data_IF_880367175994
#
_entry.id   IF_880367175994
#
_cell.length_a   1.000
_cell.length_b   1.000
_cell.length_c   1.000
_cell.angle_alpha   90.00
_cell.angle_beta   90.00
_cell.angle_gamma   90.00
#
_symmetry.space_group_name_H-M   'P 1'
#
loop_
_entity.id
_entity.type
_entity.pdbx_description
1 polymer ?
#
# COMPACT_ATOMS: atom_id res chain seq x y z
N UNK A 1 -7.85 13.49 16.85
CA UNK A 1 -8.39 12.54 15.94
C UNK A 1 -9.56 12.21 16.30
N UNK A 2 -9.91 11.42 16.90
CA UNK A 2 -11.07 10.75 17.55
C UNK A 2 -11.90 11.66 17.56
N UNK A 3 -12.07 12.74 18.45
CA UNK A 3 -12.57 13.65 18.91
C UNK A 3 -13.25 14.28 17.20
N UNK A 4 -12.41 14.46 16.27
CA UNK A 4 -12.43 15.39 15.00
C UNK A 4 -13.58 14.47 14.00
N UNK A 5 -13.05 13.21 14.28
CA UNK A 5 -14.19 12.32 14.04
C UNK A 5 -15.44 12.36 14.00
N UNK A 6 -15.75 11.73 15.43
CA UNK A 6 -17.03 12.58 16.28
C UNK A 6 -17.97 13.62 15.78
N UNK A 7 -17.22 14.55 15.71
CA UNK A 7 -17.79 15.64 15.41
C UNK A 7 -18.01 15.74 13.70
N UNK A 8 -17.09 15.17 12.74
CA UNK A 8 -17.78 15.13 11.55
C UNK A 8 -18.94 14.06 11.52
N UNK A 9 -18.96 13.07 12.14
CA UNK A 9 -19.91 11.87 12.01
C UNK A 9 -21.23 12.38 12.38
N UNK A 10 -21.54 13.52 13.29
CA UNK A 10 -22.55 14.51 13.99
C UNK A 10 -22.92 15.27 12.51
N UNK A 11 -21.99 16.02 12.08
CA UNK A 11 -22.12 17.08 10.92
C UNK A 11 -23.04 16.22 9.99
N UNK A 12 -22.66 15.04 9.67
CA UNK A 12 -23.03 14.11 8.49
C UNK A 12 -24.72 13.74 8.70
N UNK A 13 -24.85 13.30 10.40
CA UNK A 13 -25.41 12.50 9.99
C UNK A 13 -27.09 14.04 10.72
N UNK A 14 -26.59 14.83 10.80
CA UNK A 14 -27.45 15.79 11.07
C UNK A 14 -27.62 17.00 9.43
N UNK A 15 -26.88 16.21 8.38
CA UNK A 15 -27.02 16.71 7.28
C UNK A 15 -26.92 18.46 7.41
N UNK A 16 -25.72 18.95 7.96
CA UNK A 16 -26.10 19.96 7.99
C UNK A 16 -23.98 20.67 6.86
N UNK A 17 -23.66 19.76 6.70
CA UNK A 17 -22.43 20.48 5.43
C UNK A 17 -23.11 19.74 3.93
N UNK A 18 -22.85 20.52 2.83
CA UNK A 18 -22.74 20.15 1.35
C UNK A 18 -22.10 19.16 1.15
N UNK A 19 -20.83 19.69 1.12
CA UNK A 19 -19.39 19.11 1.01
C UNK A 19 -18.21 18.44 2.09
N UNK A 20 -17.55 17.75 2.18
CA UNK A 20 -16.50 17.24 2.71
C UNK A 20 -15.38 17.04 2.45
N UNK A 21 -14.42 17.43 2.65
CA UNK A 21 -12.90 16.73 2.05
C UNK A 21 -11.54 16.78 3.02
N UNK A 22 -10.40 16.09 3.21
CA UNK A 22 -9.41 16.25 4.06
C UNK A 22 -8.46 17.36 3.06
N UNK A 23 -7.60 17.73 4.18
CA UNK A 23 -6.27 18.84 3.99
C UNK A 23 -5.25 17.87 3.55
N UNK A 24 -5.44 16.85 2.63
CA UNK A 24 -3.93 16.40 2.18
C UNK A 24 -2.84 17.55 1.93
N UNK A 25 -2.29 16.32 0.43
CA UNK A 25 -0.88 17.21 -0.07
C UNK A 25 -1.80 18.26 -1.08
N UNK A 26 -1.02 19.63 -0.77
CA UNK A 26 -0.83 21.00 -1.20
C UNK A 26 -1.82 21.18 -0.31
N UNK A 27 -2.58 21.19 0.81
CA UNK A 27 -2.67 21.64 2.27
C UNK A 27 -4.60 22.16 1.28
N UNK A 28 -4.65 23.82 2.21
CA UNK A 28 -5.89 24.44 1.89
C UNK A 28 -5.73 24.60 0.10
N UNK A 29 -4.66 24.86 -0.72
CA UNK A 29 -4.36 25.05 -1.66
C UNK A 29 -5.08 24.33 -2.81
N UNK A 30 -4.85 22.58 -2.61
CA UNK A 30 -5.96 21.92 -3.41
C UNK A 30 -7.01 21.88 -2.69
N UNK A 31 -7.53 21.39 -1.10
CA UNK A 31 -8.55 20.86 -1.06
C UNK A 31 -9.90 22.33 -1.25
N UNK A 32 -9.52 23.46 -1.53
CA UNK A 32 -10.77 24.74 -1.92
C UNK A 32 -10.94 24.71 -3.21
N UNK A 33 -10.04 24.34 -4.03
CA UNK A 33 -9.85 24.26 -5.50
C UNK A 33 -10.48 23.18 -6.13
N UNK A 34 -10.16 21.87 -5.52
CA UNK A 34 -10.60 20.63 -5.52
C UNK A 34 -12.28 20.83 -5.60
N UNK A 35 -12.89 21.16 -4.28
CA UNK A 35 -13.98 21.32 -3.90
C UNK A 35 -14.51 22.27 -4.95
N UNK A 36 -14.23 23.26 -5.18
CA UNK A 36 -14.45 24.51 -5.92
C UNK A 36 -14.84 23.80 -7.48
N UNK A 37 -14.14 23.89 -7.97
CA UNK A 37 -14.07 23.15 -9.58
C UNK A 37 -15.08 21.87 -9.33
N UNK A 38 -15.15 21.00 -8.83
CA UNK A 38 -15.61 19.92 -8.71
C UNK A 38 -17.42 20.26 -8.68
N UNK A 39 -17.56 21.10 -7.80
CA UNK A 39 -18.68 21.70 -7.70
C UNK A 39 -19.15 23.06 -9.01
N UNK A 40 -18.73 23.49 -9.74
CA UNK A 40 -19.00 24.75 -10.67
C UNK A 40 -19.00 26.12 -10.49
N UNK A 41 -17.98 25.97 -8.96
CA UNK A 41 -18.13 27.22 -8.51
C UNK A 41 -16.91 28.17 -8.12
N UNK A 42 -16.85 28.90 -7.71
CA UNK A 42 -15.42 29.80 -7.33
C UNK A 42 -15.36 29.60 -5.66
N UNK A 43 -14.11 30.06 -5.02
CA UNK A 43 -14.15 29.83 -3.80
C UNK A 43 -13.04 31.26 -3.46
N UNK A 44 -13.78 32.11 -2.31
CA UNK A 44 -12.65 33.48 -1.31
C UNK A 44 -12.02 33.07 -0.32
N UNK A 45 -10.72 32.43 0.13
CA UNK A 45 -10.07 32.24 1.23
C UNK A 45 -9.84 33.30 1.69
N UNK A 46 -9.81 33.94 3.11
CA UNK A 46 -9.30 34.75 4.27
C UNK A 46 -8.04 33.84 5.45
N UNK A 47 -6.82 34.06 4.52
CA UNK A 47 -5.72 33.18 5.23
C UNK A 47 -5.01 33.43 6.72
N UNK A 48 -5.59 34.43 7.21
CA UNK A 48 -5.56 35.48 8.10
C UNK A 48 -6.32 34.84 9.31
N UNK A 49 -7.56 33.91 9.06
CA UNK A 49 -8.73 33.49 9.45
C UNK A 49 -7.93 32.06 9.93
N UNK A 50 -7.22 31.52 9.42
CA UNK A 50 -6.96 30.44 9.22
C UNK A 50 -5.89 30.20 11.16
N UNK A 51 -6.34 29.01 11.65
CA UNK A 51 -5.26 28.98 13.53
C UNK A 51 -4.14 28.51 12.83
N UNK A 52 -3.25 29.37 13.21
CA UNK A 52 -1.99 28.98 13.24
C UNK A 52 -1.38 28.52 14.66
N UNK A 53 -0.48 27.24 15.06
CA UNK A 53 0.15 27.39 15.76
C UNK A 53 1.94 28.15 15.96
N UNK A 54 2.05 28.57 14.75
CA UNK A 54 3.51 29.11 14.90
C UNK A 54 2.97 30.16 13.65
N UNK A 55 2.95 31.59 14.85
CA UNK A 55 3.18 33.40 14.24
C UNK A 55 4.46 33.13 13.13
N UNK A 56 3.81 34.21 12.15
CA UNK A 56 4.55 34.89 11.29
C UNK A 56 4.70 33.94 10.09
N UNK A 57 4.05 32.87 9.83
CA UNK A 57 4.07 32.10 8.50
C UNK A 57 3.70 33.00 7.48
N UNK A 58 4.11 33.19 6.40
CA UNK A 58 4.46 33.69 5.45
C UNK A 58 2.75 33.18 4.08
N UNK A 59 1.86 34.28 3.60
CA UNK A 59 0.79 33.36 2.91
C UNK A 59 0.43 32.14 2.18
N UNK A 60 1.89 32.08 1.49
CA UNK A 60 2.26 31.20 0.51
C UNK A 60 2.53 29.71 1.36
N UNK A 61 3.13 29.80 2.53
CA UNK A 61 3.28 28.60 3.61
C UNK A 61 2.17 28.50 4.53
N UNK A 62 1.02 28.89 5.00
CA UNK A 62 0.05 28.76 4.81
C UNK A 62 -1.42 28.07 4.22
N UNK A 63 -0.96 28.56 2.75
CA UNK A 63 -1.87 28.04 2.23
C UNK A 63 -2.04 26.34 1.79
N UNK A 64 -0.41 26.21 1.38
CA UNK A 64 0.18 24.75 0.52
C UNK A 64 0.37 24.09 2.29
N UNK A 65 0.32 24.78 3.34
CA UNK A 65 0.51 23.48 4.92
C UNK A 65 0.39 22.04 4.90
N UNK A 66 0.77 21.49 4.82
CA UNK A 66 0.39 19.83 5.06
C UNK A 66 -0.18 19.40 6.14
N UNK A 67 0.03 19.83 6.95
CA UNK A 67 -0.34 20.01 8.59
C UNK A 67 -1.43 19.03 8.69
N UNK A 68 -1.36 17.84 9.32
CA UNK A 68 -2.39 16.68 9.70
C UNK A 68 -3.69 16.80 10.04
N UNK A 69 -4.53 16.03 10.28
CA UNK A 69 -6.09 16.14 11.18
C UNK A 69 -6.70 17.53 10.66
N UNK A 70 -6.72 17.85 9.52
CA UNK A 70 -7.85 18.35 8.98
C UNK A 70 -8.60 18.76 7.93
N UNK A 71 -10.02 19.22 8.23
CA UNK A 71 -10.53 18.79 7.03
C UNK A 71 -11.40 20.22 6.53
N UNK A 72 -11.87 20.30 5.83
CA UNK A 72 -12.54 21.12 4.95
C UNK A 72 -13.66 21.10 4.66
N UNK A 73 -15.09 21.40 5.23
CA UNK A 73 -16.49 21.48 4.67
C UNK A 73 -16.94 22.52 4.58
N UNK A 74 -18.10 22.47 2.95
CA UNK A 74 -18.73 23.29 2.82
C UNK A 74 -20.21 23.61 3.50
N UNK A 75 -20.26 24.90 4.50
CA UNK A 75 -21.45 24.64 5.35
C UNK A 75 -22.18 25.42 4.82
N UNK A 76 -24.01 25.34 4.83
CA UNK A 76 -24.52 26.56 4.54
C UNK A 76 -24.64 27.27 5.64
N UNK A 77 -25.20 29.20 5.61
CA UNK A 77 -24.76 29.62 6.26
C UNK A 77 -25.82 29.35 7.58
N UNK A 78 -27.08 28.72 7.41
CA UNK A 78 -28.28 28.32 8.68
C UNK A 78 -27.78 27.36 8.99
N UNK A 79 -26.30 26.23 8.75
CA UNK A 79 -26.49 25.85 9.65
C UNK A 79 -24.83 25.95 10.30
N UNK A 80 -24.07 27.18 9.68
CA UNK A 80 -22.74 27.14 11.02
C UNK A 80 -22.61 27.34 12.07
N UNK A 81 -24.24 28.05 12.70
CA UNK A 81 -23.68 28.16 14.07
C UNK A 81 -23.71 26.61 14.65
N UNK A 82 -24.55 25.79 14.12
CA UNK A 82 -25.01 24.55 14.56
C UNK A 82 -23.70 23.65 14.66
N UNK A 83 -23.35 23.76 12.96
CA UNK A 83 -21.83 22.63 12.97
C UNK A 83 -20.89 23.70 14.15
N UNK A 84 -20.64 24.83 14.26
CA UNK A 84 -19.45 25.46 15.86
C UNK A 84 -19.91 24.65 16.65
N UNK A 85 -21.15 24.41 17.09
CA UNK A 85 -21.40 24.26 18.19
C UNK A 85 -21.01 22.92 18.29
N UNK A 86 -20.99 21.82 17.42
CA UNK A 86 -21.31 20.57 17.55
C UNK A 86 -19.60 20.34 17.57
N UNK A 87 -18.46 21.09 16.65
CA UNK A 87 -16.89 21.32 17.43
C UNK A 87 -16.48 21.56 18.68
N UNK A 88 -17.18 22.55 19.10
CA UNK A 88 -16.90 23.05 19.87
C UNK A 88 -17.29 22.11 21.48
N UNK A 89 -18.23 21.17 21.34
CA UNK A 89 -18.86 20.30 22.12
C UNK A 89 -18.26 19.05 22.26
N UNK A 90 -17.09 18.69 21.15
CA UNK A 90 -16.07 18.03 21.13
C UNK A 90 -14.62 17.98 21.04
N UNK A 91 -14.44 19.42 21.77
CA UNK A 91 -13.09 20.25 21.65
C UNK A 91 -12.22 20.55 20.61
N UNK A 92 -12.68 20.27 19.70
CA UNK A 92 -12.06 20.49 18.23
C UNK A 92 -12.46 22.14 17.53
N UNK A 93 -11.12 22.69 17.28
CA UNK A 93 -11.39 24.57 16.61
C UNK A 93 -11.96 24.10 15.40
N UNK A 94 -12.87 25.40 15.01
CA UNK A 94 -13.32 24.90 13.79
C UNK A 94 -13.49 26.66 13.13
N UNK A 95 -13.35 27.27 12.18
CA UNK A 95 -13.39 28.67 11.69
C UNK A 95 -13.63 28.43 10.37
N UNK A 96 -14.32 29.52 10.38
CA UNK A 96 -14.98 30.11 9.34
C UNK A 96 -13.81 30.68 8.04
N UNK A 97 -13.05 30.12 7.38
CA UNK A 97 -12.05 30.92 6.32
C UNK A 97 -12.64 31.09 5.24
N UNK A 98 -13.58 31.43 5.03
CA UNK A 98 -14.07 32.05 3.32
C UNK A 98 -15.59 31.34 2.68
N UNK A 99 -15.71 31.54 1.53
CA UNK A 99 -17.03 30.78 0.99
C UNK A 99 -16.50 30.86 0.10
N UNK A 100 -17.63 30.00 -0.92
CA UNK A 100 -17.98 29.79 -2.08
C UNK A 100 -18.32 30.78 -2.92
N UNK A 101 -17.88 30.94 -4.35
CA UNK A 101 -19.24 32.03 -5.13
C UNK A 101 -19.60 31.17 -6.42
N UNK A 102 -19.98 32.02 -7.07
CA UNK A 102 -20.62 31.32 -8.05
C UNK A 102 -20.19 31.80 -9.66
N UNK A 103 -18.41 32.39 -9.52
CA UNK A 103 -17.63 33.17 -10.98
C UNK A 103 -16.29 31.84 -11.21
N UNK A 104 -16.38 30.84 -10.76
CA UNK A 104 -15.07 29.70 -10.83
C UNK A 104 -13.94 30.06 -10.86
N UNK A 105 -13.63 31.19 -10.30
CA UNK A 105 -12.42 32.05 -9.47
C UNK A 105 -12.22 31.33 -8.25
N UNK A 106 -10.93 31.13 -7.97
CA UNK A 106 -9.87 30.78 -6.49
C UNK A 106 -9.51 32.43 -6.64
N UNK A 107 -9.95 32.62 -4.94
CA UNK A 107 -8.97 34.42 -4.70
C UNK A 107 -8.78 33.88 -3.20
N UNK A 108 -7.58 34.33 -3.41
CA UNK A 108 -7.03 34.28 -1.96
C UNK A 108 -6.23 35.38 -1.18
N UNK A 109 -7.19 35.92 -0.22
CA UNK A 109 -6.64 37.34 0.91
C UNK A 109 -5.81 36.67 1.88
N UNK A 110 -5.35 37.53 1.92
CA UNK A 110 -4.66 37.70 3.47
C UNK A 110 -4.15 39.29 3.68
N UNK A 111 -4.64 39.67 5.60
CA UNK A 111 -4.14 40.99 5.58
C UNK A 111 -4.75 42.10 4.53
N UNK A 112 -6.07 42.08 4.25
CA UNK A 112 -6.21 43.04 2.98
C UNK A 112 -6.15 42.98 1.87
N UNK A 113 -5.37 42.15 1.76
CA UNK A 113 -4.16 42.03 -0.12
C UNK A 113 -4.99 41.18 -0.35
N UNK A 114 -5.12 41.27 -1.71
CA UNK A 114 -5.44 39.93 -2.85
C UNK A 114 -3.34 39.20 -3.03
N UNK A 115 -4.07 37.80 -2.42
CA UNK A 115 -2.20 37.25 -3.16
C UNK A 115 -2.34 36.20 -4.02
N UNK A 116 -3.46 35.80 -3.97
CA UNK A 116 -3.83 35.10 -5.53
C UNK A 116 -5.09 35.03 -5.65
N UNK A 117 -5.66 35.01 -7.24
CA UNK A 117 -6.68 35.37 -8.42
C UNK A 117 -6.14 34.21 -9.56
N UNK A 118 -7.03 32.80 -9.07
CA UNK A 118 -6.78 32.05 -10.01
C UNK A 118 -8.20 31.71 -11.11
N UNK A 119 -7.75 31.57 -12.48
CA UNK A 119 -9.16 30.50 -12.82
C UNK A 119 -8.94 29.15 -12.70
N UNK A 120 -10.11 28.73 -12.05
CA UNK A 120 -9.86 27.34 -11.98
C UNK A 120 -9.36 26.25 -13.01
N UNK A 121 -10.40 26.75 -14.28
CA UNK A 121 -9.92 25.78 -15.31
C UNK A 121 -8.55 25.81 -15.83
N UNK A 122 -8.53 27.26 -15.33
CA UNK A 122 -6.45 27.78 -16.09
C UNK A 122 -5.72 26.30 -14.70
N UNK A 123 -6.43 25.93 -13.87
CA UNK A 123 -5.41 25.04 -12.68
C UNK A 123 -5.49 23.71 -12.71
N UNK A 124 -7.19 23.24 -13.20
CA UNK A 124 -7.28 22.11 -13.02
C UNK A 124 -7.28 21.87 -14.69
N UNK A 125 -7.28 22.19 -15.89
CA UNK A 125 -7.44 21.74 -17.26
C UNK A 125 -6.14 22.06 -17.68
N UNK A 126 -5.01 21.25 -17.38
CA UNK A 126 -3.51 21.68 -17.68
C UNK A 126 -3.13 21.57 -19.26
N UNK A 127 -2.53 21.75 -20.15
CA UNK A 127 -2.20 21.18 -21.19
C UNK A 127 -1.58 20.04 -21.16
N UNK A 128 -1.88 19.16 -22.28
CA UNK A 128 -0.92 17.96 -22.19
C UNK A 128 -0.01 17.81 -22.44
N UNK A 129 0.84 17.69 -21.64
CA UNK A 129 2.31 17.68 -21.95
C UNK A 129 2.74 15.70 -22.35
N UNK A 130 3.51 15.89 -23.41
CA UNK A 130 3.53 14.53 -24.27
C UNK A 130 5.48 14.38 -24.04
N UNK A 131 5.65 13.49 -23.32
CA UNK A 131 7.18 12.56 -22.74
C UNK A 131 7.30 11.33 -23.69
N UNK A 132 9.00 11.83 -24.07
CA UNK A 132 9.33 9.74 -24.60
C UNK A 132 9.51 9.30 -23.64
N UNK A 133 8.99 8.03 -23.38
CA UNK A 133 9.39 7.05 -22.78
C UNK A 133 10.32 5.78 -23.66
N UNK A 134 11.26 5.50 -22.89
CA UNK A 134 12.56 4.58 -23.40
C UNK A 134 12.95 3.20 -22.24
N UNK A 135 12.81 2.21 -22.77
CA UNK A 135 12.79 0.98 -22.52
C UNK A 135 14.13 0.30 -22.66
N UNK A 136 15.21 -0.30 -21.75
CA UNK A 136 16.35 -1.07 -22.63
C UNK A 136 16.59 -1.96 -21.49
N UNK A 137 16.49 -3.29 -21.80
CA UNK A 137 16.77 -4.52 -21.21
C UNK A 137 18.25 -4.20 -20.51
N UNK A 138 18.57 -4.33 -19.08
CA UNK A 138 20.14 -4.33 -18.96
C UNK A 138 20.63 -5.58 -19.04
N UNK A 139 22.35 -5.41 -19.62
CA UNK A 139 22.92 -6.44 -19.84
C UNK A 139 23.53 -6.98 -18.74
N UNK A 140 21.99 -8.01 -18.17
CA UNK A 140 23.13 -8.71 -17.02
C UNK A 140 23.14 -10.43 -17.46
N UNK A 141 24.20 -10.85 -16.97
CA UNK A 141 24.38 -12.35 -17.09
C UNK A 141 24.15 -12.88 -16.23
N UNK A 142 23.92 -14.22 -16.53
CA UNK A 142 23.27 -15.15 -15.56
C UNK A 142 25.06 -16.10 -14.56
N UNK A 143 24.70 -15.85 -13.33
CA UNK A 143 26.12 -16.08 -12.41
C UNK A 143 26.46 -17.69 -12.87
N UNK A 144 27.91 -17.57 -12.75
CA UNK A 144 28.17 -19.27 -12.87
C UNK A 144 28.87 -18.98 -11.74
N UNK A 145 28.81 -19.94 -10.58
CA UNK A 145 29.39 -20.35 -9.47
C UNK A 145 28.87 -21.67 -9.34
N UNK A 146 30.10 -22.56 -8.46
CA UNK A 146 30.36 -24.01 -8.13
C UNK A 146 28.97 -23.74 -6.91
N UNK A 147 27.95 -25.04 -7.15
CA UNK A 147 26.68 -25.02 -6.51
C UNK A 147 27.56 -25.81 -4.86
N UNK A 148 27.49 -25.17 -3.65
CA UNK A 148 27.40 -25.85 -2.12
C UNK A 148 26.85 -27.01 -2.34
N UNK A 149 27.49 -28.01 -1.99
CA UNK A 149 27.29 -29.98 -1.26
C UNK A 149 26.57 -29.67 -0.25
N UNK A 150 26.21 -28.38 0.67
CA UNK A 150 26.11 -28.31 1.89
C UNK A 150 25.21 -26.62 1.98
N UNK A 151 23.73 -26.67 1.98
CA UNK A 151 23.21 -25.25 1.99
C UNK A 151 22.81 -25.02 3.49
N UNK A 152 23.45 -25.73 4.40
CA UNK A 152 23.31 -24.91 5.63
C UNK A 152 23.56 -23.69 6.28
N UNK A 153 24.69 -23.06 5.67
CA UNK A 153 25.10 -21.96 5.65
C UNK A 153 24.48 -20.43 4.78
N UNK A 154 24.48 -21.27 3.53
CA UNK A 154 23.67 -20.31 3.02
C UNK A 154 22.12 -20.14 3.38
N UNK A 155 21.39 -21.13 3.85
CA UNK A 155 20.08 -21.17 4.30
C UNK A 155 20.20 -19.93 6.08
N UNK A 156 21.20 -20.31 6.60
CA UNK A 156 21.16 -19.03 7.94
C UNK A 156 21.45 -17.65 7.80
N UNK A 157 21.99 -17.75 6.42
CA UNK A 157 22.56 -16.20 6.10
C UNK A 157 21.18 -15.89 5.69
N UNK A 158 20.56 -16.70 4.73
CA UNK A 158 19.48 -15.75 3.99
C UNK A 158 18.45 -15.73 5.40
N UNK A 159 18.17 -16.17 6.30
CA UNK A 159 17.39 -16.04 7.73
C UNK A 159 17.64 -14.93 8.19
N UNK A 160 19.02 -14.84 8.12
CA UNK A 160 19.87 -13.88 9.01
C UNK A 160 19.78 -12.16 8.17
N UNK A 161 19.56 -12.00 6.87
CA UNK A 161 19.53 -11.05 5.89
C UNK A 161 18.90 -10.04 6.33
N UNK A 162 18.81 -8.72 6.29
CA UNK A 162 17.88 -7.92 6.63
C UNK A 162 16.34 -7.60 5.98
N UNK A 163 16.45 -8.38 4.98
CA UNK A 163 15.06 -8.78 4.13
C UNK A 163 14.03 -9.04 4.22
N UNK A 164 14.72 -10.96 4.85
CA UNK A 164 14.27 -11.77 5.46
C UNK A 164 14.32 -11.88 7.03
N UNK A 165 15.35 -11.46 7.66
CA UNK A 165 15.12 -11.31 9.22
C UNK A 165 14.15 -10.52 9.85
N UNK A 166 13.77 -11.07 11.46
CA UNK A 166 12.65 -11.03 11.83
C UNK A 166 13.01 -9.14 11.93
N UNK A 167 11.06 -8.64 11.74
CA UNK A 167 10.61 -7.50 11.83
C UNK A 167 9.65 -6.86 13.00
N UNK A 168 9.88 -8.65 13.91
CA UNK A 168 8.95 -8.02 15.50
C UNK A 168 9.55 -6.36 15.78
N UNK A 169 10.45 -6.25 15.96
CA UNK A 169 10.71 -4.52 16.56
C UNK A 169 9.91 -3.84 16.16
N UNK A 170 10.22 -3.98 14.70
CA UNK A 170 9.15 -3.02 13.70
C UNK A 170 7.94 -2.63 14.19
N UNK A 171 7.37 -4.11 14.12
CA UNK A 171 5.90 -4.44 14.07
C UNK A 171 5.11 -4.29 15.86
N UNK A 172 6.22 -4.17 16.81
CA UNK A 172 5.74 -4.52 17.93
C UNK A 172 5.82 -2.52 18.37
N UNK A 173 6.16 -1.82 17.72
CA UNK A 173 6.35 -0.37 17.66
C UNK A 173 5.34 0.60 17.53
N UNK A 174 4.90 -0.33 16.48
CA UNK A 174 3.12 0.27 16.41
C UNK A 174 1.85 -0.55 16.81
N UNK A 175 0.74 -0.20 17.09
CA UNK A 175 -0.57 -0.76 18.13
C UNK A 175 -1.16 -2.00 16.63
N UNK A 176 -1.05 -2.60 16.65
CA UNK A 176 -2.16 -3.55 15.44
C UNK A 176 -3.13 -4.59 16.17
N UNK A 177 -3.54 -3.61 17.39
CA UNK A 177 -4.46 -4.41 18.25
C UNK A 177 -5.45 -3.68 18.86
N UNK A 178 -5.41 -2.19 18.10
CA UNK A 178 -6.55 -1.34 18.42
C UNK A 178 -7.52 -2.27 18.53
N UNK A 179 -8.77 -1.59 19.45
CA UNK A 179 -10.52 -2.21 19.19
C UNK A 179 -10.60 -3.83 19.59
N UNK A 180 -9.44 -4.74 20.08
CA UNK A 180 -9.57 -5.77 19.98
C UNK A 180 -10.22 -6.68 18.80
N UNK A 181 -10.03 -6.55 17.61
CA UNK A 181 -10.68 -6.84 16.28
C UNK A 181 -9.61 -7.54 15.63
N UNK A 182 -8.37 -7.74 15.89
CA UNK A 182 -7.63 -8.22 15.07
C UNK A 182 -7.36 -10.33 15.50
N UNK A 183 -7.74 -11.21 14.49
CA UNK A 183 -7.82 -11.87 14.17
C UNK A 183 -7.08 -13.06 14.34
N UNK A 184 -5.77 -12.66 12.98
CA UNK A 184 -4.69 -12.81 12.88
C UNK A 184 -3.64 -11.77 12.81
N UNK A 185 -2.91 -11.70 13.67
CA UNK A 185 -1.74 -10.83 13.75
C UNK A 185 -0.50 -11.07 12.51
N UNK A 186 0.37 -9.58 12.44
CA UNK A 186 1.55 -9.99 11.29
C UNK A 186 2.36 -10.80 11.56
N UNK A 187 2.49 -10.97 13.12
CA UNK A 187 3.15 -12.32 13.48
C UNK A 187 2.58 -13.39 14.23
N UNK A 188 2.66 -14.23 13.79
CA UNK A 188 1.54 -15.83 14.44
C UNK A 188 2.98 -16.92 15.44
N UNK A 189 1.91 -17.49 15.78
CA UNK A 189 2.11 -19.00 16.32
C UNK A 189 3.53 -18.67 17.45
N UNK A 190 3.94 -19.94 18.29
CA UNK A 190 4.43 -19.98 19.42
C UNK A 190 5.48 -19.31 19.37
N UNK A 191 6.55 -18.46 18.23
CA UNK A 191 7.96 -17.99 18.65
C UNK A 191 7.72 -16.44 17.26
N UNK A 192 6.36 -15.96 17.46
CA UNK A 192 5.92 -14.84 16.48
C UNK A 192 6.81 -14.35 15.32
N UNK A 193 6.49 -16.04 13.68
CA UNK A 193 6.65 -16.23 13.25
C UNK A 193 6.08 -15.13 11.97
N UNK A 194 6.60 -14.34 10.85
CA UNK A 194 5.87 -13.79 9.83
C UNK A 194 4.56 -14.17 9.23
N UNK A 195 3.44 -13.86 9.56
CA UNK A 195 2.31 -14.35 9.07
C UNK A 195 2.14 -13.48 7.18
N UNK A 196 1.24 -14.08 6.73
CA UNK A 196 0.97 -13.98 5.28
C UNK A 196 0.24 -12.83 5.18
N UNK A 197 -0.63 -12.43 5.93
CA UNK A 197 -1.84 -11.01 6.32
C UNK A 197 -2.07 -11.04 7.84
N UNK A 198 -2.59 -9.91 7.96
CA UNK A 198 -3.32 -9.95 9.33
C UNK A 198 -4.81 -9.60 8.36
N UNK A 199 -5.41 -10.40 9.53
CA UNK A 199 -6.67 -10.84 9.74
C UNK A 199 -7.42 -9.70 10.55
N UNK A 200 -8.56 -8.86 10.55
CA UNK A 200 -9.52 -8.21 10.53
C UNK A 200 -10.98 -8.53 11.01
N UNK A 201 -11.79 -8.07 12.18
CA UNK A 201 -13.48 -8.87 12.22
C UNK A 201 -14.00 -6.96 12.78
N UNK A 202 -14.08 -6.42 11.85
CA UNK A 202 -14.85 -5.18 11.58
C UNK A 202 -16.15 -4.65 12.62
N UNK A 203 -16.54 -6.27 12.51
CA UNK A 203 -18.45 -5.75 13.15
C UNK A 203 -18.71 -6.93 13.93
N UNK A 204 -18.85 -6.53 14.87
CA UNK A 204 -19.26 -7.43 16.49
C UNK A 204 -20.17 -8.67 15.87
N UNK A 205 -21.39 -8.42 15.09
CA UNK A 205 -22.49 -9.36 15.03
C UNK A 205 -22.20 -9.92 13.73
N UNK A 206 -20.85 -9.89 13.30
CA UNK A 206 -20.52 -10.87 11.48
C UNK A 206 -19.47 -11.09 12.10
N UNK A 207 -19.37 -12.84 11.99
CA UNK A 207 -18.08 -13.38 11.15
C UNK A 207 -16.98 -13.26 9.96
N UNK A 208 -17.25 -11.83 9.42
CA UNK A 208 -17.15 -11.64 8.28
C UNK A 208 -15.84 -10.75 8.40
N UNK A 209 -14.84 -11.11 8.06
CA UNK A 209 -13.45 -10.25 8.10
C UNK A 209 -12.75 -9.76 7.16
N UNK A 210 -11.71 -9.21 7.23
CA UNK A 210 -11.09 -8.11 5.90
C UNK A 210 -9.54 -8.55 6.11
N UNK A 211 -8.92 -9.63 5.16
CA UNK A 211 -7.51 -9.72 5.28
C UNK A 211 -6.75 -8.48 4.67
N UNK A 212 -5.66 -8.06 5.03
CA UNK A 212 -4.96 -7.00 4.51
C UNK A 212 -3.52 -7.73 4.41
N UNK A 213 -2.99 -7.68 3.07
CA UNK A 213 -1.51 -8.48 2.98
C UNK A 213 -0.98 -7.18 1.90
N UNK A 214 0.21 -7.87 1.62
CA UNK A 214 1.76 -6.49 0.72
C UNK A 214 2.43 -7.72 -0.07
N UNK A 215 2.94 -7.20 -1.05
CA UNK A 215 4.11 -7.47 -1.82
C UNK A 215 4.69 -6.76 -2.30
N UNK A 216 6.18 -7.43 -2.52
CA UNK A 216 7.23 -5.91 -2.98
C UNK A 216 8.64 -6.88 -2.86
N UNK A 217 9.18 -6.73 -4.72
CA UNK A 217 10.23 -6.61 -5.05
C UNK A 217 11.11 -6.31 -5.67
N UNK A 218 11.70 -4.69 -4.88
CA UNK A 218 12.33 -3.99 -6.02
C UNK A 218 13.68 -4.53 -6.62
N UNK A 219 14.19 -5.41 -6.04
CA UNK A 219 15.12 -6.41 -7.12
C UNK A 219 15.02 -6.82 -8.50
N UNK A 220 13.79 -7.03 -8.49
CA UNK A 220 13.27 -7.71 -9.86
C UNK A 220 12.95 -6.44 -10.43
N UNK A 221 12.97 -5.47 -10.06
CA UNK A 221 13.29 -3.82 -11.22
C UNK A 221 14.21 -3.79 -11.33
N UNK A 222 15.31 -4.04 -11.23
CA UNK A 222 16.89 -3.82 -11.62
C UNK A 222 16.64 -5.08 -13.24
N UNK A 223 16.16 -5.71 -13.31
CA UNK A 223 15.78 -6.29 -14.54
C UNK A 223 14.61 -6.24 -15.02
N UNK A 224 13.73 -6.23 -14.78
CA UNK A 224 12.59 -5.82 -15.88
C UNK A 224 11.47 -5.21 -14.65
N UNK A 225 10.75 -3.88 -14.66
CA UNK A 225 10.06 -3.53 -13.95
C UNK A 225 8.98 -4.35 -13.98
N UNK A 226 8.56 -4.68 -15.21
CA UNK A 226 7.41 -5.29 -15.59
C UNK A 226 7.06 -6.69 -14.96
N UNK A 227 7.93 -7.49 -14.87
CA UNK A 227 7.57 -8.53 -14.01
C UNK A 227 8.31 -8.27 -12.46
N UNK A 228 8.87 -7.44 -11.92
CA UNK A 228 9.00 -6.72 -10.67
C UNK A 228 7.31 -6.59 -9.89
N UNK A 229 6.84 -5.85 -10.99
CA UNK A 229 5.06 -5.54 -10.48
C UNK A 229 4.59 -6.81 -10.34
N UNK A 230 4.60 -7.43 -11.66
CA UNK A 230 3.87 -8.72 -11.62
C UNK A 230 3.66 -9.38 -10.27
N UNK A 231 5.25 -9.54 -10.02
CA UNK A 231 5.83 -10.41 -8.50
C UNK A 231 5.19 -9.88 -7.18
N UNK A 232 5.02 -8.54 -7.21
CA UNK A 232 4.78 -7.88 -6.45
C UNK A 232 2.61 -8.32 -6.04
N UNK A 233 2.32 -8.11 -7.15
CA UNK A 233 1.17 -7.91 -7.42
C UNK A 233 -0.05 -9.55 -6.79
N UNK A 234 1.23 -10.80 -7.53
CA UNK A 234 0.75 -11.89 -7.27
C UNK A 234 0.87 -12.24 -6.09
N UNK A 235 2.16 -11.90 -5.39
CA UNK A 235 2.35 -11.54 -3.91
C UNK A 235 1.88 -11.44 -3.32
N UNK A 236 1.30 -10.14 -3.28
CA UNK A 236 0.65 -9.60 -2.24
C UNK A 236 -1.13 -10.29 -2.36
N UNK A 237 -1.61 -11.04 -3.58
CA UNK A 237 -2.59 -11.80 -3.68
C UNK A 237 -2.16 -13.43 -3.07
N UNK A 238 -1.22 -13.85 -3.16
CA UNK A 238 -0.61 -15.25 -2.51
C UNK A 238 -0.95 -15.14 -0.53
N UNK A 239 -0.35 -13.59 -0.30
CA UNK A 239 -0.20 -13.89 1.02
C UNK A 239 -2.13 -13.40 1.91
N UNK A 240 -2.67 -12.84 0.52
CA UNK A 240 -4.09 -12.88 1.14
C UNK A 240 -4.77 -14.03 1.10
N UNK A 241 -4.33 -14.77 0.08
CA UNK A 241 -5.37 -16.34 -0.10
C UNK A 241 -4.79 -17.00 0.88
N UNK A 242 -3.43 -17.20 1.29
CA UNK A 242 -2.55 -18.37 2.60
C UNK A 242 -3.91 -18.06 3.48
N UNK A 243 -4.35 -16.89 3.88
CA UNK A 243 -5.22 -16.69 5.31
C UNK A 243 -6.54 -17.23 4.77
N UNK A 244 -6.91 -17.26 4.01
CA UNK A 244 -8.69 -17.81 3.20
C UNK A 244 -9.26 -16.27 2.86
N UNK A 245 -8.15 -15.42 2.43
CA UNK A 245 -8.41 -13.95 1.94
C UNK A 245 -9.41 -14.01 0.49
N UNK A 246 -10.28 -13.47 -0.37
CA UNK A 246 -11.28 -13.62 -1.67
C UNK A 246 -11.38 -12.46 -2.11
N UNK A 247 -12.13 -11.83 -3.01
CA UNK A 247 -12.65 -10.93 -3.93
C UNK A 247 -11.89 -9.48 -3.58
N UNK A 248 -10.52 -10.15 -4.18
CA UNK A 248 -9.52 -8.83 -3.34
C UNK A 248 -9.30 -7.76 -4.58
N UNK A 249 -9.00 -6.45 -3.54
CA UNK A 249 -8.83 -5.13 -4.33
C UNK A 249 -7.43 -4.92 -3.80
N UNK A 250 -6.60 -3.98 -4.92
CA UNK A 250 -5.92 -3.56 -4.91
C UNK A 250 -5.35 -1.69 -4.30
N UNK A 251 -3.84 -1.79 -3.66
CA UNK A 251 -4.34 0.00 -3.69
C UNK A 251 -2.33 -0.25 -4.01
N UNK A 252 -1.85 0.39 -4.82
CA UNK A 252 -0.47 0.70 -5.19
C UNK A 252 0.06 2.03 -4.28
N UNK A 253 2.20 1.21 -3.92
CA UNK A 253 2.20 2.35 -3.23
C UNK A 253 3.65 3.02 -4.53
N UNK A 254 3.57 3.72 -5.77
CA UNK A 254 5.01 3.83 -6.24
C UNK A 254 5.76 4.75 -5.84
N UNK A 255 7.35 4.47 -5.78
CA UNK A 255 8.32 4.64 -5.46
C UNK A 255 9.35 5.05 -6.63
N UNK A 256 9.50 6.27 -7.47
CA UNK A 256 10.03 6.37 -8.91
C UNK A 256 11.19 7.21 -8.80
N UNK A 257 12.14 7.45 -9.97
CA UNK A 257 12.91 8.43 -10.16
C UNK A 257 12.09 9.18 -10.99
N UNK A 258 12.99 10.34 -11.43
CA UNK A 258 12.00 11.13 -12.49
C UNK A 258 11.89 11.30 -13.82
N UNK A 259 10.37 11.46 -13.57
CA UNK A 259 9.92 10.81 -15.48
C UNK A 259 10.23 11.61 -16.51
N UNK A 260 10.51 13.15 -16.55
CA UNK A 260 11.22 14.02 -16.81
C UNK A 260 12.15 13.07 -17.94
N UNK A 261 12.64 12.28 -17.31
CA UNK A 261 13.79 11.23 -18.22
C UNK A 261 13.32 10.43 -18.89
N UNK A 262 13.90 10.33 -19.90
CA UNK A 262 13.38 8.69 -20.98
C UNK A 262 12.88 7.41 -20.40
N UNK A 263 14.46 7.51 -19.93
CA UNK A 263 14.59 6.29 -19.22
C UNK A 263 13.93 5.21 -18.04
N UNK A 264 13.71 6.71 -16.90
CA UNK A 264 13.03 6.45 -16.01
C UNK A 264 11.64 6.36 -16.14
N UNK A 265 10.89 7.30 -17.50
CA UNK A 265 9.48 6.89 -17.49
C UNK A 265 9.31 5.77 -18.59
N UNK A 266 10.59 5.08 -18.98
CA UNK A 266 10.39 3.93 -19.91
C UNK A 266 10.11 2.83 -19.04
N UNK A 267 11.04 2.77 -17.50
CA UNK A 267 10.44 2.08 -16.34
C UNK A 267 9.18 1.84 -15.65
N UNK A 268 8.72 3.59 -15.89
CA UNK A 268 7.27 3.32 -15.26
C UNK A 268 5.99 3.03 -15.68
N UNK A 269 6.12 3.27 -17.42
CA UNK A 269 5.12 2.63 -18.34
C UNK A 269 5.05 1.68 -18.70
N UNK A 270 6.40 0.89 -18.49
CA UNK A 270 6.24 -0.41 -18.72
C UNK A 270 6.36 -1.49 -17.17
N UNK A 271 5.60 -0.44 -15.62
CA UNK A 271 5.42 -1.53 -14.52
C UNK A 271 3.46 -0.74 -14.66
N UNK A 272 3.34 0.23 -14.84
CA UNK A 272 1.87 0.61 -14.79
C UNK A 272 1.30 -0.59 -16.04
N UNK A 273 2.58 -1.38 -17.27
CA UNK A 273 1.58 -2.01 -18.01
C UNK A 273 1.40 -3.57 -17.71
N UNK A 274 2.13 -3.70 -16.63
CA UNK A 274 1.74 -4.87 -15.69
C UNK A 274 0.97 -4.59 -14.80
N UNK A 275 0.48 -3.58 -14.03
CA UNK A 275 -0.56 -3.07 -13.07
C UNK A 275 -1.70 -3.57 -13.98
N UNK A 276 -1.70 -2.79 -14.88
CA UNK A 276 -3.15 -3.34 -16.20
C UNK A 276 -3.22 -4.90 -16.63
N UNK A 277 -2.36 -5.54 -16.87
CA UNK A 277 -2.26 -6.60 -17.65
C UNK A 277 -3.09 -8.14 -15.96
N UNK A 278 -2.22 -7.54 -14.76
CA UNK A 278 -2.48 -8.56 -13.74
C UNK A 278 -3.81 -7.98 -13.14
N UNK A 279 -3.98 -7.31 -12.84
CA UNK A 279 -5.41 -6.32 -12.68
C UNK A 279 -6.62 -7.30 -12.96
N UNK A 280 -6.53 -6.81 -14.37
CA UNK A 280 -7.64 -7.50 -15.64
C UNK A 280 -7.61 -9.23 -15.61
N UNK A 281 -6.51 -9.61 -15.71
CA UNK A 281 -6.25 -11.44 -15.68
C UNK A 281 -6.75 -11.53 -14.23
N UNK A 282 -6.69 -11.36 -12.73
CA UNK A 282 -6.86 -11.57 -11.60
C UNK A 282 -8.42 -11.10 -11.01
N UNK A 283 -8.69 -10.43 -11.89
CA UNK A 283 -9.94 -9.66 -11.65
C UNK A 283 -9.88 -8.65 -10.09
N UNK A 284 -8.65 -8.14 -9.81
CA UNK A 284 -8.45 -7.55 -8.71
C UNK A 284 -8.41 -6.48 -9.25
N UNK A 285 -9.35 -5.40 -8.61
CA UNK A 285 -9.40 -3.63 -9.43
C UNK A 285 -8.62 -2.70 -8.76
N UNK A 286 -7.74 -2.08 -8.98
CA UNK A 286 -7.28 -0.86 -7.77
C UNK A 286 -8.08 -0.27 -7.62
N UNK A 287 -8.11 0.21 -5.96
CA UNK A 287 -9.07 1.02 -5.31
C UNK A 287 -8.56 2.20 -5.17
N UNK A 288 -7.04 2.24 -4.96
CA UNK A 288 -6.39 3.15 -4.29
C UNK A 288 -4.99 3.09 -5.11
N UNK A 289 -4.61 4.23 -4.49
CA UNK A 289 -3.23 4.52 -4.80
C UNK A 289 -2.43 5.71 -4.16
N UNK A 290 -0.94 5.21 -4.31
CA UNK A 290 0.00 6.54 -3.86
C UNK A 290 1.11 7.14 -5.07
N UNK A 291 1.41 7.42 -5.13
CA UNK A 291 3.03 7.84 -6.27
C UNK A 291 3.47 9.03 -5.61
N UNK A 292 5.17 8.37 -5.66
CA UNK A 292 6.26 9.50 -4.99
C UNK A 292 7.24 9.24 -6.47
N UNK A 293 7.07 10.45 -7.32
CA UNK A 293 7.72 10.43 -8.11
C UNK A 293 9.18 11.67 -7.99
N UNK A 294 10.44 11.82 -8.80
CA UNK A 294 11.30 12.60 -8.97
C UNK A 294 12.62 12.01 -7.78
N UNK A 295 12.24 10.94 -6.88
CA UNK A 295 12.80 10.56 -5.81
C UNK A 295 13.97 10.59 -6.37
N UNK A 296 15.14 11.46 -6.78
CA UNK A 296 16.63 11.45 -7.24
C UNK A 296 17.53 12.18 -6.55
N UNK A 297 18.98 12.09 -6.25
CA UNK A 297 19.68 12.50 -5.71
C UNK A 297 21.12 13.06 -6.66
N UNK A 298 22.18 13.38 -6.05
CA UNK A 298 23.61 13.46 -6.66
C UNK A 298 24.11 12.09 -6.77
N UNK A 299 23.82 10.96 -5.92
CA UNK A 299 23.89 9.72 -6.24
C UNK A 299 23.25 8.73 -7.08
N UNK A 300 21.95 9.43 -7.56
CA UNK A 300 21.07 8.67 -9.03
C UNK A 300 19.85 8.69 -8.29
N UNK A 301 19.15 8.05 -8.76
CA UNK A 301 17.44 7.53 -8.90
C UNK A 301 17.44 6.26 -7.77
N UNK A 302 16.59 6.77 -6.74
CA UNK A 302 15.67 5.43 -6.10
C UNK A 302 15.63 4.04 -6.57
N UNK A 303 15.98 3.30 -6.62
CA UNK A 303 15.99 1.59 -6.71
C UNK A 303 13.98 1.90 -7.27
N UNK A 304 13.43 1.75 -8.67
CA UNK A 304 11.99 1.55 -8.51
C UNK A 304 11.47 0.35 -8.11
N UNK A 305 10.47 0.90 -7.19
CA UNK A 305 9.89 0.62 -6.27
C UNK A 305 8.51 0.61 -6.38
N UNK A 306 7.83 -0.97 -6.51
CA UNK A 306 6.26 -0.55 -6.22
C UNK A 306 5.69 -1.64 -5.00
N UNK A 307 5.18 -1.00 -4.07
CA UNK A 307 4.80 -2.10 -2.81
C UNK A 307 2.82 -1.77 -3.48
N UNK A 308 2.57 -3.12 -3.66
CA UNK A 308 1.43 -3.74 -4.02
C UNK A 308 0.18 -3.97 -2.42
N UNK A 309 -0.45 -3.24 -1.79
CA UNK A 309 -1.17 -3.99 -0.70
C UNK A 309 -2.62 -4.66 -1.09
N UNK A 310 -2.95 -5.41 -0.35
CA UNK A 310 -4.54 -6.18 -0.95
C UNK A 310 -5.06 -6.52 0.17
N UNK A 311 -6.03 -6.02 -0.28
CA UNK A 311 -7.56 -6.03 0.69
C UNK A 311 -8.41 -6.81 0.60
N UNK A 312 -8.82 -8.16 1.04
CA UNK A 312 -9.52 -9.24 0.78
C UNK A 312 -10.29 -9.39 2.06
N UNK A 313 -11.42 -10.11 1.62
CA UNK A 313 -12.71 -10.28 2.19
C UNK A 313 -12.42 -11.83 2.84
N UNK A 314 -12.57 -12.49 3.98
CA UNK A 314 -12.38 -13.15 4.92
C UNK A 314 -14.26 -13.72 5.24
N UNK A 315 -15.06 -14.73 4.42
CA UNK A 315 -16.38 -15.13 4.43
C UNK A 315 -16.38 -15.41 6.28
N UNK A 316 -15.78 -15.95 6.63
CA UNK A 316 -15.77 -16.57 8.30
C UNK A 316 -14.22 -16.75 8.82
N UNK A 317 -13.94 -16.05 9.62
CA UNK A 317 -12.96 -15.87 10.43
C UNK A 317 -12.56 -17.09 11.59
N UNK A 318 -13.11 -17.53 11.55
CA UNK A 318 -13.24 -18.48 12.81
C UNK A 318 -12.15 -20.01 11.80
N UNK A 319 -12.33 -19.92 10.24
CA UNK A 319 -12.18 -20.84 9.15
C UNK A 319 -10.12 -20.34 8.63
N UNK A 320 -9.54 -19.48 9.39
CA UNK A 320 -8.29 -18.34 8.55
C UNK A 320 -7.20 -19.86 8.88
N UNK A 321 -6.55 -19.19 8.15
CA UNK A 321 -4.98 -20.31 8.33
C UNK A 321 -4.15 -18.94 8.70
N UNK A 322 -3.10 -19.58 9.65
CA UNK A 322 -1.80 -19.21 9.40
C UNK A 322 -0.56 -19.83 9.14
N UNK A 323 0.77 -19.36 9.38
CA UNK A 323 1.90 -19.86 9.10
C UNK A 323 2.58 -21.19 9.69
N UNK A 324 1.99 -21.03 11.05
CA UNK A 324 2.58 -21.66 12.28
C UNK A 324 2.22 -23.04 11.88
N UNK A 325 2.94 -24.42 12.11
CA UNK A 325 2.64 -25.35 12.13
C UNK A 325 2.17 -25.91 13.31
N UNK A 326 0.91 -26.93 13.00
CA UNK A 326 -0.02 -27.24 14.47
C UNK A 326 0.46 -28.41 14.49
N UNK A 327 0.75 -29.68 13.76
CA UNK A 327 0.43 -31.12 13.85
C UNK A 327 1.49 -31.65 13.64
N UNK A 328 2.51 -32.41 14.24
CA UNK A 328 3.57 -33.54 14.13
C UNK A 328 2.93 -34.75 12.98
N UNK A 329 3.62 -34.91 12.08
CA UNK A 329 3.09 -35.90 11.41
C UNK A 329 2.01 -35.23 10.04
N UNK A 330 1.86 -33.96 9.76
CA UNK A 330 1.47 -33.59 8.48
C UNK A 330 1.95 -33.40 7.56
N UNK A 331 1.51 -34.09 6.36
CA UNK A 331 2.03 -33.79 5.13
C UNK A 331 1.85 -32.49 4.62
N UNK A 332 3.21 -31.99 4.19
CA UNK A 332 3.61 -30.48 3.46
C UNK A 332 3.72 -31.06 2.01
N UNK A 333 3.08 -30.14 1.25
CA UNK A 333 2.75 -29.63 0.03
C UNK A 333 3.31 -28.46 -0.47
N UNK A 334 3.82 -28.54 -1.54
CA UNK A 334 4.33 -27.48 -2.56
C UNK A 334 3.01 -27.12 -3.74
N UNK A 335 2.49 -26.20 -4.15
CA UNK A 335 1.53 -26.04 -4.65
C UNK A 335 1.92 -24.78 -6.28
N UNK A 336 2.02 -25.42 -6.96
CA UNK A 336 3.36 -24.46 -8.41
C UNK A 336 4.08 -24.92 -8.39
N UNK A 337 4.82 -24.51 -9.76
CA UNK A 337 6.27 -25.09 -10.44
C UNK A 337 7.44 -24.34 -10.16
N UNK A 338 7.82 -24.90 -10.02
CA UNK A 338 9.68 -24.45 -9.30
C UNK A 338 9.99 -24.26 -11.01
N UNK A 339 10.91 -23.27 -11.04
CA UNK A 339 11.62 -22.46 -12.33
C UNK A 339 12.86 -21.92 -12.27
N UNK A 340 13.51 -22.40 -13.07
CA UNK A 340 15.33 -21.62 -13.26
C UNK A 340 15.23 -20.32 -13.23
N UNK A 341 14.87 -19.64 -12.30
CA UNK A 341 14.66 -17.83 -12.58
C UNK A 341 14.86 -17.65 -11.29
N UNK A 342 16.25 -17.21 -11.36
CA UNK A 342 17.17 -17.07 -9.49
C UNK A 342 17.32 -15.09 -10.16
N UNK A 343 17.56 -14.33 -10.88
CA UNK A 343 17.37 -13.16 -10.81
C UNK A 343 16.84 -12.21 -10.26
N UNK A 344 17.54 -11.24 -9.89
CA UNK A 344 16.81 -10.67 -8.29
C UNK A 344 16.70 -10.89 -6.79
N UNK A 345 16.91 -12.36 -7.09
CA UNK A 345 16.57 -13.13 -5.59
C UNK A 345 17.75 -13.06 -4.62
N UNK A 346 17.19 -13.32 -3.34
CA UNK A 346 18.04 -13.20 -2.14
C UNK A 346 19.20 -13.71 -2.47
N UNK A 347 19.25 -15.21 -2.90
CA UNK A 347 19.97 -15.88 -2.73
C UNK A 347 21.40 -15.26 -3.81
N UNK A 348 20.87 -14.77 -4.66
CA UNK A 348 21.89 -14.14 -5.89
C UNK A 348 22.47 -12.95 -5.09
N UNK A 349 21.95 -12.04 -4.38
CA UNK A 349 22.05 -10.83 -3.75
C UNK A 349 23.19 -11.53 -2.29
N UNK A 350 23.06 -12.65 -1.98
CA UNK A 350 24.08 -12.99 -1.07
C UNK A 350 25.07 -13.58 -1.60
N UNK A 351 25.67 -13.94 -2.76
CA UNK A 351 26.54 -14.53 -3.89
C UNK A 351 27.15 -13.03 -4.46
N UNK A 352 26.63 -12.00 -4.44
CA UNK A 352 27.03 -10.85 -4.82
C UNK A 352 27.29 -10.54 -6.05
N UNK A 353 25.33 -11.18 -6.78
CA UNK A 353 24.93 -11.01 -8.62
C UNK A 353 23.80 -10.63 -8.43
N UNK A 354 23.27 -10.36 -9.50
CA UNK A 354 21.76 -9.94 -9.98
C UNK A 354 21.42 -10.87 -10.45
N UNK A 355 22.37 -11.32 -11.69
CA UNK A 355 21.35 -12.31 -12.68
C UNK A 355 20.81 -11.90 -13.36
N UNK A 356 20.07 -12.67 -14.60
CA UNK A 356 19.91 -12.11 -15.56
C UNK A 356 17.79 -12.33 -15.63
N UNK A 357 17.61 -13.62 -15.34
CA UNK A 357 16.69 -14.09 -15.30
C UNK A 357 15.49 -13.95 -14.08
N UNK A 358 14.87 -13.10 -14.19
CA UNK A 358 13.49 -12.67 -13.27
C UNK A 358 12.75 -13.70 -13.06
N UNK A 359 11.98 -13.77 -12.47
CA UNK A 359 10.65 -15.03 -11.31
C UNK A 359 9.75 -14.37 -12.09
N UNK A 360 8.98 -14.72 -13.33
CA UNK A 360 7.95 -14.52 -14.14
C UNK A 360 6.71 -15.36 -13.82
N UNK A 361 5.74 -14.71 -13.47
CA UNK A 361 3.96 -14.79 -12.84
C UNK A 361 3.55 -15.49 -14.31
N UNK A 362 3.14 -17.04 -14.24
CA UNK A 362 2.36 -17.48 -14.95
C UNK A 362 0.78 -17.23 -15.23
N UNK A 363 0.11 -16.36 -15.78
CA UNK A 363 -0.91 -15.57 -14.93
C UNK A 363 -2.36 -16.28 -14.90
N UNK A 364 -2.33 -17.73 -16.35
CA UNK A 364 -3.46 -18.43 -15.80
C UNK A 364 -3.02 -19.43 -14.98
N UNK A 365 -1.60 -19.73 -14.52
CA UNK A 365 -1.34 -20.99 -13.55
C UNK A 365 -1.48 -20.37 -11.96
N UNK A 366 -0.82 -18.89 -11.99
CA UNK A 366 -1.19 -18.47 -10.26
C UNK A 366 -2.52 -18.63 -10.40
N UNK A 367 -4.04 -17.79 -11.39
CA UNK A 367 -5.05 -18.19 -11.12
C UNK A 367 -5.66 -18.97 -10.03
N UNK A 368 -5.09 -20.10 -11.21
CA UNK A 368 -5.64 -21.62 -10.53
C UNK A 368 -5.22 -22.09 -9.54
N UNK A 369 -4.26 -21.42 -9.06
CA UNK A 369 -3.31 -21.87 -7.99
C UNK A 369 -4.13 -21.48 -6.59
N UNK A 370 -4.00 -19.49 -6.58
CA UNK A 370 -5.07 -19.14 -5.18
C UNK A 370 -6.51 -19.47 -5.77
N UNK A 371 -7.50 -20.19 -6.69
CA UNK A 371 -8.46 -20.58 -6.56
C UNK A 371 -8.47 -22.28 -5.91
N UNK A 372 -7.59 -22.80 -5.93
CA UNK A 372 -7.49 -24.12 -5.63
C UNK A 372 -7.55 -23.77 -3.79
N UNK A 373 -6.40 -23.12 -3.70
CA UNK A 373 -5.91 -22.90 -2.34
C UNK A 373 -7.15 -22.70 -1.19
N UNK A 374 -8.19 -21.46 -1.88
CA UNK A 374 -9.19 -20.89 -1.33
C UNK A 374 -10.22 -22.01 -0.88
N UNK A 375 -10.44 -23.23 -1.97
CA UNK A 375 -11.09 -23.96 -2.19
C UNK A 375 -10.77 -24.92 -0.79
N UNK A 376 -9.25 -25.48 -0.94
CA UNK A 376 -8.78 -26.05 0.20
C UNK A 376 -9.35 -25.78 1.41
N UNK A 377 -8.88 -24.60 1.58
CA UNK A 377 -8.68 -23.96 2.62
C UNK A 377 -10.60 -24.23 3.34
N UNK A 378 -11.35 -23.78 2.26
CA UNK A 378 -12.83 -24.05 2.50
C UNK A 378 -13.34 -25.36 2.92
N UNK A 379 -12.52 -26.32 2.73
CA UNK A 379 -13.15 -27.55 2.92
C UNK A 379 -12.16 -28.13 4.24
N UNK A 380 -11.42 -27.16 4.61
CA UNK A 380 -10.80 -27.35 6.18
C UNK A 380 -9.56 -28.93 5.84
N UNK A 381 -9.13 -28.78 4.51
CA UNK A 381 -8.12 -29.42 4.80
C UNK A 381 -6.83 -29.00 5.23
N UNK A 382 -6.36 -27.69 4.60
CA UNK A 382 -5.45 -26.80 5.09
C UNK A 382 -5.06 -26.08 6.94
N UNK A 383 -4.30 -26.94 7.28
CA UNK A 383 -4.04 -26.28 8.43
C UNK A 383 -3.00 -25.00 8.48
N UNK A 384 -2.23 -25.13 8.04
CA UNK A 384 -0.96 -23.93 7.92
C UNK A 384 -0.71 -23.89 6.54
N UNK A 385 -0.39 -22.64 5.77
CA UNK A 385 -0.36 -22.02 4.70
C UNK A 385 0.72 -20.69 5.03
N UNK A 386 1.39 -21.09 4.10
CA UNK A 386 2.56 -19.92 3.74
C UNK A 386 2.84 -19.73 2.20
N UNK A 387 2.79 -18.16 1.91
CA UNK A 387 3.68 -17.91 0.25
C UNK A 387 5.10 -18.41 0.46
N UNK A 388 5.86 -18.59 -1.16
CA UNK A 388 7.10 -18.66 -1.16
C UNK A 388 7.97 -17.45 -1.97
N UNK A 389 7.94 -16.37 -1.48
CA UNK A 389 8.98 -15.04 -1.50
C UNK A 389 10.40 -15.17 -1.66
N UNK A 390 10.54 -14.38 -0.61
CA UNK A 390 12.20 -14.17 -0.39
C UNK A 390 12.75 -15.66 0.26
N UNK A 391 14.37 -15.62 -0.75
CA UNK A 391 14.63 -17.07 0.14
C UNK A 391 13.31 -18.58 -0.33
N UNK A 392 12.60 -18.34 -1.54
CA UNK A 392 12.07 -19.68 -1.49
C UNK A 392 11.74 -20.41 -0.22
N UNK A 393 11.31 -21.81 -0.99
CA UNK A 393 10.99 -22.83 -0.39
C UNK A 393 11.88 -23.13 1.37
N UNK A 394 12.81 -22.90 1.30
CA UNK A 394 14.14 -23.08 2.13
C UNK A 394 13.88 -22.03 3.44
N UNK A 395 13.49 -20.37 3.05
CA UNK A 395 12.79 -19.40 3.84
C UNK A 395 11.71 -20.08 4.62
N UNK A 396 10.69 -20.36 3.93
CA UNK A 396 9.29 -20.31 3.82
C UNK A 396 9.32 -21.50 4.80
N UNK A 397 9.50 -22.99 4.75
CA UNK A 397 9.73 -23.40 5.42
C UNK A 397 10.51 -23.55 6.57
N UNK A 398 11.59 -22.65 6.93
CA UNK A 398 11.90 -22.64 8.25
C UNK A 398 11.50 -21.32 9.04
N UNK A 399 10.42 -20.89 8.06
CA UNK A 399 8.97 -20.01 8.69
C UNK A 399 8.40 -20.32 9.49
N UNK A 400 7.52 -21.59 8.66
CA UNK A 400 6.55 -22.25 8.98
C UNK A 400 6.67 -23.64 10.52
N UNK A 401 8.28 -23.44 10.28
CA UNK A 401 8.66 -24.51 11.35
C UNK A 401 9.10 -23.79 12.95
N UNK A 402 9.97 -23.02 13.05
CA UNK A 402 9.90 -21.78 14.09
C UNK A 402 8.90 -21.43 14.61
N UNK A 403 7.84 -20.73 13.69
CA UNK A 403 6.62 -20.37 14.14
C UNK A 403 5.55 -21.16 14.87
N UNK A 404 5.50 -22.92 14.65
CA UNK A 404 5.16 -23.79 14.82
C UNK A 404 5.46 -23.98 16.51
N UNK A 405 7.29 -23.87 16.55
CA UNK A 405 7.95 -24.51 17.41
C UNK A 405 7.71 -26.37 16.81
N UNK A 406 8.11 -26.51 15.56
CA UNK A 406 8.70 -28.04 14.98
C UNK A 406 9.46 -28.56 13.74
N UNK A 407 10.04 -29.46 14.01
CA UNK A 407 11.12 -29.31 12.81
C UNK A 407 10.05 -29.76 11.45
N UNK A 408 10.57 -29.70 10.57
CA UNK A 408 10.42 -29.83 8.81
C UNK A 408 11.49 -30.86 8.25
N UNK A 409 10.98 -31.86 7.49
CA UNK A 409 11.72 -32.74 6.61
C UNK A 409 11.20 -32.71 5.39
N UNK A 410 12.00 -32.34 4.42
CA UNK A 410 11.92 -32.08 3.09
C UNK A 410 12.57 -32.75 2.26
N UNK A 411 11.61 -33.93 1.30
CA UNK A 411 12.56 -34.67 0.80
C UNK A 411 12.33 -34.04 -0.50
N UNK A 412 13.27 -33.58 -1.29
CA UNK A 412 13.68 -33.10 -2.56
C UNK A 412 13.61 -33.99 -3.84
N UNK A 413 13.50 -34.72 -4.60
CA UNK A 413 13.36 -34.60 -6.12
C UNK A 413 14.52 -34.18 -6.98
#
# INVERSE_FOLDING_TARGET
EEELKRAIIQVREEELASAITDLGGGGLSCATGEMAHRSNCGVQVELEKVPLKYPGMAPWEIYVSESQERMLLSVPEKSLKRVLEIFEGEDVEATPIGKFTDDEILRVDFQGQMVADIDLHFLFEPPKVRRAARWKAPDYEEPIFKKPDDLTNDVLRLLSSPNIASKEAVIRTYDHEVKGNTVLKPLQGKYAGPNDAAVIKPLTNSWRGIAISCGMNPNYGKIDPYWMVASAIDEAIRNNTCVGGRRIALLDNFTWGNPEKPERLGELVRACQACYDFAKKFQTPFISGKDSLYNESPLGPVTPTLLITAVGIVPDVRKTVSVDVKTPGNTIYIVGQTYHELGGSQYYQLKGFVGRTVPKVRKVQARKTVDSIVKAIDSGYVQSCHDLSEGGLAVAAAEMAFSGGYGIDLHLK
#
